data_IF_515718073611
#
_entry.id   IF_515718073611
#
_cell.length_a   1.000
_cell.length_b   1.000
_cell.length_c   1.000
_cell.angle_alpha   90.00
_cell.angle_beta   90.00
_cell.angle_gamma   90.00
#
_symmetry.space_group_name_H-M   'P 1'
#
loop_
_entity.id
_entity.type
_entity.pdbx_description
1 polymer ?
#
# COMPACT_ATOMS: atom_id res chain seq x y z
N UNK A 1 -26.81 20.28 -43.18
CA UNK A 1 -26.45 20.54 -41.46
C UNK A 1 -26.59 18.92 -41.28
N UNK A 2 -25.82 18.60 -41.22
CA UNK A 2 -25.78 16.72 -40.73
C UNK A 2 -24.31 16.25 -40.85
N UNK A 3 -23.48 17.14 -40.21
CA UNK A 3 -21.28 16.40 -40.04
C UNK A 3 -21.50 16.49 -38.84
N UNK A 4 -22.40 17.19 -38.16
CA UNK A 4 -21.54 18.03 -36.31
C UNK A 4 -22.10 16.89 -35.75
N UNK A 5 -22.83 15.75 -35.74
CA UNK A 5 -23.14 14.58 -34.68
C UNK A 5 -22.30 13.89 -34.64
N UNK A 6 -21.58 13.74 -35.42
CA UNK A 6 -20.41 12.63 -34.92
C UNK A 6 -19.37 12.90 -34.54
N UNK A 7 -18.96 14.17 -34.02
CA UNK A 7 -17.44 14.80 -33.51
C UNK A 7 -18.06 14.42 -31.88
N UNK A 8 -19.05 14.55 -31.53
CA UNK A 8 -19.69 14.49 -30.22
C UNK A 8 -19.59 12.95 -29.50
N UNK A 9 -19.82 11.98 -30.29
CA UNK A 9 -20.25 10.77 -29.86
C UNK A 9 -18.57 9.81 -29.58
N UNK A 10 -17.27 10.53 -30.08
CA UNK A 10 -16.33 9.96 -30.00
C UNK A 10 -15.42 10.50 -28.82
N UNK A 11 -15.89 11.70 -28.23
CA UNK A 11 -15.57 11.78 -26.72
C UNK A 11 -15.74 11.82 -25.50
N UNK A 12 -17.07 10.35 -25.88
CA UNK A 12 -17.57 9.56 -24.52
C UNK A 12 -16.63 8.53 -23.96
N UNK A 13 -15.77 8.14 -24.89
CA UNK A 13 -14.70 6.90 -24.82
C UNK A 13 -13.43 6.67 -24.07
N UNK A 14 -12.96 8.34 -23.60
CA UNK A 14 -11.85 8.82 -23.16
C UNK A 14 -11.91 8.54 -21.37
N UNK A 15 -13.02 8.36 -20.45
CA UNK A 15 -13.08 7.83 -19.33
C UNK A 15 -12.81 6.27 -19.11
N UNK A 16 -11.40 6.30 -19.76
CA UNK A 16 -10.85 4.98 -19.13
C UNK A 16 -11.01 5.18 -17.74
N UNK A 17 -11.72 3.99 -16.86
CA UNK A 17 -11.47 3.74 -15.59
C UNK A 17 -10.11 3.93 -15.27
N UNK A 18 -8.98 4.39 -15.25
CA UNK A 18 -7.92 4.39 -14.10
C UNK A 18 -8.12 4.20 -13.16
N UNK A 19 -6.98 2.99 -13.16
CA UNK A 19 -7.11 1.92 -11.67
C UNK A 19 -6.39 2.82 -10.84
N UNK A 20 -6.64 3.38 -9.34
CA UNK A 20 -5.59 3.83 -8.69
C UNK A 20 -4.44 3.04 -8.37
N UNK A 21 -3.22 3.42 -8.80
CA UNK A 21 -1.64 3.43 -8.81
C UNK A 21 -1.70 2.51 -8.08
N UNK A 22 -1.66 2.38 -6.62
CA UNK A 22 -1.83 2.15 -5.29
C UNK A 22 -2.84 0.60 -5.39
N UNK A 23 -3.76 0.24 -6.01
CA UNK A 23 -4.18 -0.89 -6.37
C UNK A 23 -3.21 -2.02 -7.22
N UNK A 24 -2.59 -3.02 -6.72
CA UNK A 24 -1.87 -4.15 -7.20
C UNK A 24 -1.20 -4.84 -6.23
N UNK A 25 -0.20 -5.85 -6.55
CA UNK A 25 0.57 -7.09 -5.94
C UNK A 25 1.94 -6.11 -5.65
N UNK A 26 2.38 -5.95 -4.01
CA UNK A 26 3.39 -5.19 -3.91
C UNK A 26 4.17 -6.23 -3.18
N UNK A 27 5.99 -6.46 -3.41
CA UNK A 27 6.69 -7.03 -2.80
C UNK A 27 7.83 -6.00 -2.21
N UNK A 28 7.98 -6.49 -1.05
CA UNK A 28 9.09 -6.09 -0.08
C UNK A 28 10.43 -6.25 -0.20
N UNK A 29 11.33 -5.36 -0.67
CA UNK A 29 12.75 -5.01 -0.68
C UNK A 29 13.66 -4.51 -0.11
N UNK A 30 15.24 -5.19 0.27
CA UNK A 30 16.16 -4.35 0.98
C UNK A 30 16.30 -4.07 2.35
N UNK A 31 15.31 -4.81 2.98
CA UNK A 31 15.50 -5.35 4.65
C UNK A 31 15.20 -6.10 5.01
N UNK A 32 15.22 -6.09 6.30
CA UNK A 32 15.06 -8.16 6.56
C UNK A 32 13.44 -8.91 6.45
N UNK A 33 12.40 -8.51 6.21
CA UNK A 33 11.20 -8.31 5.71
C UNK A 33 11.54 -8.82 4.18
N UNK A 34 12.23 -8.73 3.50
CA UNK A 34 12.06 -8.70 1.93
C UNK A 34 11.88 -10.02 1.49
N UNK A 35 10.92 -10.15 0.35
CA UNK A 35 10.25 -11.24 0.61
C UNK A 35 8.59 -11.04 0.46
N UNK A 36 8.13 -10.11 1.35
CA UNK A 36 6.55 -10.25 2.01
C UNK A 36 5.96 -9.05 0.47
N UNK A 37 4.43 -10.31 0.15
CA UNK A 37 3.69 -9.83 -0.23
C UNK A 37 2.74 -9.17 0.23
N UNK A 38 1.87 -7.91 -0.14
CA UNK A 38 0.99 -7.19 -0.16
C UNK A 38 -0.07 -7.00 -1.19
N UNK A 39 -1.53 -7.75 -1.27
CA UNK A 39 -2.59 -6.79 -2.40
C UNK A 39 -3.15 -5.91 -1.44
N UNK A 40 -3.18 -5.00 -2.52
CA UNK A 40 -4.05 -4.19 -2.30
C UNK A 40 -5.10 -4.30 -2.98
N UNK A 41 -6.15 -4.11 -2.47
CA UNK A 41 -7.88 -3.87 -3.03
C UNK A 41 -8.35 -2.58 -2.27
N UNK A 42 -9.87 -2.15 -3.04
CA UNK A 42 -10.72 -1.41 -2.49
C UNK A 42 -11.69 -1.86 -1.48
N UNK A 43 -11.74 -1.12 -0.34
CA UNK A 43 -13.12 -1.65 0.45
C UNK A 43 -13.53 -0.15 0.61
N UNK A 44 -14.77 -0.30 0.23
CA UNK A 44 -15.73 0.94 0.64
C UNK A 44 -15.24 2.08 -0.58
N UNK A 45 -14.32 3.33 0.90
CA UNK A 45 -14.07 4.40 0.03
C UNK A 45 -12.56 4.20 -0.35
N UNK A 46 -12.03 3.78 0.36
CA UNK A 46 -10.56 3.25 0.79
C UNK A 46 -9.93 2.04 -0.11
N UNK A 47 -8.26 2.21 0.49
CA UNK A 47 -7.70 0.41 0.00
C UNK A 47 -7.17 -0.24 1.51
N UNK A 48 -7.37 -1.39 1.11
CA UNK A 48 -6.77 -2.45 2.29
C UNK A 48 -5.39 -2.94 1.61
N UNK A 49 -4.30 -3.42 2.40
CA UNK A 49 -3.03 -3.84 1.38
C UNK A 49 -3.44 -5.51 2.79
N UNK A 50 -3.90 -6.80 1.77
CA UNK A 50 -3.80 -7.99 2.61
C UNK A 50 -2.32 -8.60 2.18
N UNK A 51 -2.05 -9.38 3.60
CA UNK A 51 -1.01 -10.49 3.38
C UNK A 51 -1.41 -11.49 2.67
N UNK A 52 -0.63 -11.14 1.59
CA UNK A 52 -0.45 -12.44 0.62
C UNK A 52 0.62 -13.45 1.27
N UNK A 53 1.39 -13.21 1.22
CA UNK A 53 3.14 -13.89 1.85
C UNK A 53 3.70 -13.33 2.84
N UNK A 54 3.88 -13.50 4.15
CA UNK A 54 4.68 -13.12 4.82
C UNK A 54 6.10 -13.63 4.33
N UNK A 55 6.73 -13.02 4.51
CA UNK A 55 8.60 -13.30 5.10
C UNK A 55 9.42 -13.00 5.68
N UNK A 56 10.73 -13.32 5.58
CA UNK A 56 11.75 -12.81 6.69
C UNK A 56 11.37 -12.79 8.13
N UNK A 57 11.56 -11.29 8.40
CA UNK A 57 11.72 -11.27 10.50
C UNK A 57 10.05 -11.14 10.14
N UNK A 58 8.88 -11.03 9.52
CA UNK A 58 8.27 -11.11 9.64
C UNK A 58 7.06 -12.25 10.07
N UNK A 59 7.99 -13.94 9.71
CA UNK A 59 7.42 -14.91 9.93
C UNK A 59 7.23 -15.21 11.29
N UNK A 60 8.66 -14.81 11.93
CA UNK A 60 9.19 -15.01 13.23
C UNK A 60 8.25 -14.10 14.20
N UNK A 61 7.49 -12.85 13.90
CA UNK A 61 6.58 -11.67 14.44
C UNK A 61 5.28 -12.48 14.44
N UNK A 62 4.96 -13.47 14.04
CA UNK A 62 3.85 -13.99 14.29
C UNK A 62 2.54 -13.56 12.95
N UNK A 63 3.19 -12.65 12.08
CA UNK A 63 2.12 -12.67 10.83
C UNK A 63 2.39 -14.07 9.93
N UNK A 64 0.74 -13.20 9.40
CA UNK A 64 0.31 -14.77 8.91
C UNK A 64 -0.61 -14.22 7.52
N UNK A 65 -0.98 -15.25 6.39
CA UNK A 65 -1.42 -14.99 5.47
C UNK A 65 -2.81 -14.19 6.11
N UNK A 66 -3.29 -13.29 4.92
CA UNK A 66 -4.28 -12.82 5.03
C UNK A 66 -4.70 -11.87 6.53
N UNK A 67 -3.86 -11.69 6.90
CA UNK A 67 -3.36 -10.55 7.92
C UNK A 67 -3.65 -9.41 6.96
N UNK A 68 -4.35 -7.91 7.68
CA UNK A 68 -4.53 -6.85 6.74
C UNK A 68 -3.61 -5.99 7.09
N UNK A 69 -2.29 -6.21 6.11
CA UNK A 69 -1.05 -5.35 7.07
C UNK A 69 -1.32 -3.76 6.58
N UNK A 70 -2.02 -3.54 5.91
CA UNK A 70 -2.31 -1.81 5.58
C UNK A 70 -3.55 -1.45 5.57
N UNK A 71 -4.19 -0.66 6.40
CA UNK A 71 -5.81 -0.54 6.42
C UNK A 71 -5.77 1.09 6.71
N UNK A 72 -7.31 1.34 6.19
CA UNK A 72 -7.74 2.82 6.11
C UNK A 72 -6.88 3.49 4.88
N UNK A 73 -6.58 3.21 3.50
CA UNK A 73 -5.28 4.26 3.03
C UNK A 73 -6.65 4.80 2.20
N UNK A 74 -5.96 6.66 2.58
CA UNK A 74 -6.89 7.35 1.56
C UNK A 74 -6.09 8.41 0.73
N UNK A 75 -6.25 8.40 -0.43
CA UNK A 75 -5.47 9.32 -0.90
C UNK A 75 -5.15 10.66 -0.17
N UNK A 76 -3.88 11.42 -0.41
CA UNK A 76 -4.16 12.87 0.02
C UNK A 76 -3.22 13.65 -0.83
N UNK A 77 -2.89 13.20 -2.24
CA UNK A 77 -2.20 14.02 -3.33
C UNK A 77 -1.42 12.69 -4.30
N UNK A 78 -1.42 13.53 -5.30
CA UNK A 78 -1.14 12.52 -7.04
C UNK A 78 0.34 11.35 -5.82
N UNK A 79 -0.04 10.36 -6.38
CA UNK A 79 0.63 9.34 -5.92
C UNK A 79 1.29 9.21 -4.23
N UNK A 80 0.66 9.44 -3.02
CA UNK A 80 0.61 9.85 -1.99
C UNK A 80 -0.65 9.36 -1.32
N UNK A 81 -0.50 8.64 -0.51
CA UNK A 81 -1.63 7.94 0.39
C UNK A 81 -1.16 8.24 2.06
N UNK A 82 -1.78 8.35 2.46
CA UNK A 82 -1.74 8.10 4.10
C UNK A 82 -3.22 6.53 4.66
N UNK A 83 -2.35 5.50 5.81
CA UNK A 83 -3.22 4.80 6.00
C UNK A 83 -2.43 3.99 7.28
N UNK A 84 -2.92 2.97 7.94
CA UNK A 84 -1.93 2.35 9.05
C UNK A 84 -1.23 1.61 8.54
N UNK A 85 -0.34 0.71 9.32
CA UNK A 85 0.52 -0.46 8.87
C UNK A 85 0.39 -1.34 10.25
N UNK A 86 -0.06 -2.29 10.19
CA UNK A 86 0.14 -3.48 10.94
C UNK A 86 1.30 -3.48 11.43
N UNK A 87 1.40 -3.98 13.26
CA UNK A 87 2.47 -4.03 14.02
C UNK A 87 2.77 -4.93 14.93
N UNK A 88 2.98 -6.16 14.96
CA UNK A 88 2.97 -7.28 15.66
C UNK A 88 4.74 -6.78 16.91
N UNK A 89 4.31 -7.21 18.09
CA UNK A 89 5.09 -7.39 19.28
C UNK A 89 5.00 -9.25 19.47
N UNK A 90 6.11 -9.78 20.03
CA UNK A 90 5.72 -10.60 20.49
C UNK A 90 7.32 -10.84 21.65
N UNK A 91 7.65 -11.82 22.62
CA UNK A 91 7.87 -12.21 23.85
C UNK A 91 9.20 -12.79 23.33
N UNK A 92 10.02 -13.41 24.13
CA UNK A 92 11.20 -14.34 23.87
C UNK A 92 10.39 -15.63 23.80
N UNK A 93 9.36 -16.23 23.78
CA UNK A 93 8.78 -17.16 23.67
C UNK A 93 7.82 -17.19 22.07
N UNK A 94 8.12 -16.44 21.82
CA UNK A 94 7.44 -16.17 20.27
C UNK A 94 5.79 -15.77 20.23
N UNK A 95 5.14 -15.45 21.59
CA UNK A 95 3.96 -15.09 21.63
C UNK A 95 3.92 -13.84 21.65
N UNK A 96 2.62 -13.38 20.72
CA UNK A 96 1.65 -12.25 20.11
C UNK A 96 1.57 -11.30 21.76
N UNK A 97 2.69 -9.96 22.17
CA UNK A 97 2.21 -9.49 22.91
C UNK A 97 1.39 -8.23 22.77
N UNK A 98 1.64 -7.92 21.46
CA UNK A 98 1.01 -6.72 20.85
C UNK A 98 0.61 -6.96 19.63
N UNK A 99 -0.70 -5.92 19.61
CA UNK A 99 -1.18 -6.09 17.93
C UNK A 99 -1.38 -4.55 17.97
N UNK A 100 -0.78 -3.90 16.95
CA UNK A 100 -1.32 -2.29 16.94
C UNK A 100 -0.95 -1.96 15.53
N UNK A 101 -1.84 -0.86 15.38
CA UNK A 101 -1.99 -0.19 13.91
C UNK A 101 -1.43 1.34 14.20
N UNK A 102 -0.02 1.25 12.89
CA UNK A 102 0.46 2.72 13.03
C UNK A 102 0.52 3.39 12.12
N UNK A 103 0.19 5.39 11.86
CA UNK A 103 0.23 5.38 10.98
C UNK A 103 1.20 5.89 10.09
N UNK A 104 0.97 5.83 8.65
CA UNK A 104 2.11 5.95 7.77
C UNK A 104 1.28 6.68 6.47
N UNK A 105 2.81 7.27 5.71
CA UNK A 105 2.82 7.48 4.51
C UNK A 105 3.64 6.99 3.38
N UNK A 106 2.36 6.79 2.37
CA UNK A 106 2.67 6.08 1.06
C UNK A 106 3.06 6.86 0.17
N UNK A 107 4.42 6.78 -0.81
CA UNK A 107 4.35 7.32 -2.00
C UNK A 107 5.16 6.56 -3.39
N UNK A 108 4.18 6.40 -3.77
CA UNK A 108 4.66 6.08 -5.25
C UNK A 108 5.73 7.06 -6.49
N UNK A 109 7.25 6.53 -6.26
CA UNK A 109 8.37 7.33 -6.78
C UNK A 109 7.96 7.14 -8.35
N UNK A 110 8.37 7.64 -9.12
CA UNK A 110 8.68 8.19 -10.62
C UNK A 110 9.33 6.84 -10.95
N UNK A 111 9.90 6.22 -10.21
CA UNK A 111 10.87 4.57 -11.10
C UNK A 111 9.79 3.59 -10.17
N UNK A 112 8.42 3.33 -10.00
CA UNK A 112 7.40 2.80 -9.87
C UNK A 112 7.69 2.13 -8.13
N UNK A 113 8.80 2.37 -7.33
CA UNK A 113 8.62 2.33 -6.20
C UNK A 113 7.93 2.84 -5.11
N UNK A 114 6.72 1.98 -5.27
CA UNK A 114 6.46 1.77 -3.43
C UNK A 114 6.96 2.31 -2.35
N UNK A 115 6.90 3.62 -1.19
CA UNK A 115 8.20 3.78 -0.16
C UNK A 115 7.12 4.17 1.08
N UNK A 116 7.12 3.51 2.28
CA UNK A 116 6.14 3.56 2.84
C UNK A 116 7.03 3.97 4.38
N UNK A 117 6.63 5.11 5.00
CA UNK A 117 7.39 5.89 5.59
C UNK A 117 6.00 5.75 7.17
N UNK A 118 6.98 5.20 8.42
CA UNK A 118 6.41 5.00 10.11
C UNK A 118 6.44 7.12 10.54
N UNK A 119 5.23 7.45 10.90
CA UNK A 119 5.21 8.86 11.38
C UNK A 119 6.22 9.93 10.92
N UNK A 120 5.99 11.19 10.63
CA UNK A 120 6.25 12.28 10.28
C UNK A 120 5.73 13.35 11.30
N UNK A 121 6.25 13.54 13.23
CA UNK A 121 6.13 15.01 13.27
C UNK A 121 6.89 16.24 12.90
N UNK A 122 5.84 17.16 12.66
CA UNK A 122 6.14 18.01 12.38
C UNK A 122 7.52 18.71 11.22
N UNK A 123 6.87 18.37 9.92
CA UNK A 123 7.32 18.03 8.37
C UNK A 123 8.86 17.03 8.66
N UNK A 124 8.71 16.65 9.46
CA UNK A 124 10.60 15.44 9.14
C UNK A 124 9.89 13.82 9.08
N UNK A 125 10.54 13.55 7.94
CA UNK A 125 10.28 12.43 7.72
C UNK A 125 10.96 11.52 8.55
N UNK A 126 10.91 11.10 9.62
CA UNK A 126 11.99 10.22 10.54
C UNK A 126 11.28 8.90 10.80
N UNK A 127 11.80 7.62 10.10
CA UNK A 127 11.60 6.28 10.65
C UNK A 127 12.26 5.38 9.26
N UNK A 128 11.80 3.88 10.12
CA UNK A 128 11.99 2.86 8.99
C UNK A 128 11.56 3.37 7.79
N UNK A 129 12.01 3.13 6.68
CA UNK A 129 12.07 3.29 5.53
C UNK A 129 11.27 1.77 4.89
N UNK A 130 10.04 1.16 4.45
CA UNK A 130 10.06 -0.02 3.52
C UNK A 130 9.68 0.45 2.19
N UNK A 131 10.41 -0.39 1.18
CA UNK A 131 10.35 -0.25 -0.18
C UNK A 131 9.49 -1.19 -0.50
N UNK A 132 9.08 -1.03 -1.62
CA UNK A 132 8.03 -2.41 -2.59
C UNK A 132 7.88 -2.17 -4.19
N UNK A 133 8.49 -3.10 -4.38
CA UNK A 133 8.04 -3.12 -5.39
C UNK A 133 6.77 -3.33 -6.41
N UNK A 134 5.99 -3.37 -7.46
CA UNK A 134 5.02 -3.67 -8.17
C UNK A 134 5.35 -5.08 -8.69
N UNK A 135 4.64 -6.41 -8.25
CA UNK A 135 4.58 -7.59 -9.19
C UNK A 135 3.77 -8.02 -9.90
N UNK A 136 2.28 -7.19 -9.69
CA UNK A 136 1.02 -7.36 -10.87
C UNK A 136 0.62 -6.19 -10.60
#
# INVERSE_FOLDING_TARGET
MRRIIFTVLFLLFLFGCVEDPIIGQWERFGDDAEGTIVQVEVVGKMYHGKLIKPAGILNYLGFAENDIKWRDIEPVGTNKWKGKDLIKKVDMDGNITSIEYKDVYFTLQSDGILVIRKFAKESKLFGEVQKWRRIQ
#
